data_IF_039681387506
#
_entry.id   IF_039681387506
#
_cell.length_a   1.000
_cell.length_b   1.000
_cell.length_c   1.000
_cell.angle_alpha   90.00
_cell.angle_beta   90.00
_cell.angle_gamma   90.00
#
_symmetry.space_group_name_H-M   'P 1'
#
loop_
_entity.id
_entity.type
_entity.pdbx_description
1 polymer ?
#
# COMPACT_ATOMS: atom_id res chain seq x y z
N UNK A 1 1.31 -2.79 45.60
CA UNK A 1 0.37 -2.03 44.58
C UNK A 1 1.37 -2.88 43.14
N UNK A 2 0.82 -3.80 42.65
CA UNK A 2 1.06 -4.11 41.21
C UNK A 2 0.22 -3.43 40.60
N UNK A 3 0.91 -2.65 39.57
CA UNK A 3 0.50 -2.06 38.39
C UNK A 3 1.04 -2.47 36.80
N UNK A 4 -0.09 -3.50 36.72
CA UNK A 4 -0.53 -4.35 35.20
C UNK A 4 -0.19 -3.98 34.26
N UNK A 5 0.42 -4.34 33.38
CA UNK A 5 0.25 -3.65 31.94
C UNK A 5 -0.65 -3.76 30.77
N UNK A 6 -1.78 -3.24 30.77
CA UNK A 6 -3.17 -3.46 30.79
C UNK A 6 -2.70 -2.87 28.72
N UNK A 7 -1.52 -1.84 28.72
CA UNK A 7 -1.50 -1.50 27.29
C UNK A 7 -1.10 -2.74 25.25
N UNK A 8 -0.66 -4.03 25.72
CA UNK A 8 -0.22 -4.76 24.59
C UNK A 8 -1.55 -4.96 24.05
N UNK A 9 -2.37 -5.70 24.92
CA UNK A 9 -3.48 -6.29 23.53
C UNK A 9 -4.65 -5.79 22.76
N UNK A 10 -4.43 -4.12 22.86
CA UNK A 10 -4.78 -3.28 22.10
C UNK A 10 -4.07 -3.58 20.62
N UNK A 11 -2.88 -3.66 20.83
CA UNK A 11 -2.09 -3.79 19.58
C UNK A 11 -2.36 -5.13 19.10
N UNK A 12 -3.12 -6.20 19.06
CA UNK A 12 -3.30 -7.51 18.46
C UNK A 12 -4.62 -7.15 17.18
N UNK A 13 -5.56 -6.19 17.87
CA UNK A 13 -6.66 -6.40 16.76
C UNK A 13 -6.12 -5.70 15.96
N UNK A 14 -5.93 -4.44 15.51
CA UNK A 14 -5.82 -3.79 14.95
C UNK A 14 -4.58 -4.39 13.53
N UNK A 15 -3.36 -5.26 14.11
CA UNK A 15 -2.93 -5.94 13.15
C UNK A 15 -2.93 -6.77 12.64
N UNK A 16 -4.15 -7.35 13.16
CA UNK A 16 -5.20 -8.31 12.50
C UNK A 16 -5.69 -8.19 11.60
N UNK A 17 -6.15 -7.07 11.87
CA UNK A 17 -6.93 -6.32 10.39
C UNK A 17 -6.93 -6.02 9.50
N UNK A 18 -5.14 -5.39 9.83
CA UNK A 18 -4.29 -5.13 8.78
C UNK A 18 -3.70 -6.55 8.04
N UNK A 19 -3.91 -7.52 8.62
CA UNK A 19 -3.13 -8.03 8.06
C UNK A 19 -4.42 -8.90 6.97
N UNK A 20 -5.71 -9.11 7.72
CA UNK A 20 -6.74 -9.65 6.85
C UNK A 20 -6.71 -8.33 5.86
N UNK A 21 -6.77 -7.40 5.52
CA UNK A 21 -6.53 -6.38 4.72
C UNK A 21 -5.56 -6.56 3.86
N UNK A 22 -4.45 -6.75 4.12
CA UNK A 22 -3.35 -6.66 3.20
C UNK A 22 -3.35 -8.14 2.66
N UNK A 23 -4.06 -9.81 2.73
CA UNK A 23 -4.14 -10.82 2.04
C UNK A 23 -5.13 -10.57 1.21
N UNK A 24 -5.92 -10.10 1.99
CA UNK A 24 -7.30 -9.66 0.91
C UNK A 24 -6.89 -8.45 -0.28
N UNK A 25 -5.83 -7.80 -0.20
CA UNK A 25 -5.46 -6.66 -1.25
C UNK A 25 -4.38 -7.26 -2.17
N UNK A 26 -3.52 -8.31 -2.02
CA UNK A 26 -2.64 -9.03 -1.85
C UNK A 26 -3.05 -10.19 -3.56
N UNK A 27 -4.57 -10.94 -3.36
CA UNK A 27 -5.15 -11.50 -3.75
C UNK A 27 -5.13 -10.49 -5.81
N UNK A 28 -5.63 -9.51 -5.78
CA UNK A 28 -6.25 -8.97 -6.63
C UNK A 28 -4.71 -7.93 -7.32
N UNK A 29 -3.73 -7.44 -6.77
CA UNK A 29 -2.58 -7.23 -7.13
C UNK A 29 -1.60 -7.62 -8.52
N UNK A 30 -1.92 -9.41 -8.19
CA UNK A 30 -1.43 -10.12 -9.09
C UNK A 30 -1.61 -10.11 -10.65
N UNK A 31 -3.41 -9.93 -10.21
CA UNK A 31 -4.11 -10.24 -11.43
C UNK A 31 -4.21 -9.09 -12.39
N UNK A 32 -3.40 -8.13 -12.29
CA UNK A 32 -4.36 -6.71 -12.32
C UNK A 32 -3.25 -6.07 -13.41
N UNK A 33 -2.19 -6.59 -13.83
CA UNK A 33 -0.94 -6.87 -14.89
C UNK A 33 -1.44 -6.43 -15.67
N UNK A 34 -2.15 -5.31 -16.48
CA UNK A 34 -3.02 -5.31 -17.60
C UNK A 34 -1.95 -4.46 -18.38
N UNK A 35 -1.66 -4.04 -19.18
CA UNK A 35 -0.70 -3.31 -19.80
C UNK A 35 -1.63 -2.18 -20.71
N UNK A 36 -2.79 -1.77 -19.92
CA UNK A 36 -3.75 -0.64 -20.58
C UNK A 36 -2.87 0.42 -19.75
N UNK A 37 -2.35 1.83 -20.86
CA UNK A 37 -2.03 2.85 -20.60
C UNK A 37 -2.95 3.76 -19.77
N UNK A 38 -2.41 3.65 -18.44
CA UNK A 38 -3.42 3.82 -17.12
C UNK A 38 -2.71 5.36 -17.29
N UNK A 39 -3.61 6.26 -16.38
CA UNK A 39 -3.66 7.91 -16.26
C UNK A 39 -3.63 7.84 -15.16
N UNK A 40 -2.77 8.73 -14.33
CA UNK A 40 -3.75 9.20 -13.30
C UNK A 40 -4.56 10.55 -13.08
N UNK A 41 -5.36 10.30 -12.27
CA UNK A 41 -6.85 11.10 -11.99
C UNK A 41 -6.26 12.09 -10.82
N UNK A 42 -5.43 12.00 -10.22
CA UNK A 42 -5.52 12.79 -9.18
C UNK A 42 -4.36 13.41 -9.01
N UNK A 43 -2.95 13.05 -9.75
CA UNK A 43 -1.70 13.63 -9.86
C UNK A 43 -1.77 13.85 -11.16
N UNK A 44 -1.02 15.11 -11.69
CA UNK A 44 -0.46 15.01 -12.58
C UNK A 44 0.60 14.20 -12.95
N UNK A 45 1.36 14.19 -14.20
CA UNK A 45 2.49 13.11 -14.79
C UNK A 45 3.49 13.44 -14.09
N UNK A 46 4.04 14.73 -13.71
CA UNK A 46 5.11 15.02 -12.85
C UNK A 46 5.18 14.40 -11.33
N UNK A 47 3.85 14.58 -10.55
CA UNK A 47 3.62 14.18 -9.73
C UNK A 47 3.43 12.84 -9.29
N UNK A 48 2.87 11.83 -10.51
CA UNK A 48 2.64 10.85 -9.89
C UNK A 48 4.13 10.05 -10.21
N UNK A 49 4.69 10.76 -11.39
CA UNK A 49 6.25 10.17 -11.03
C UNK A 49 7.52 9.88 -10.27
N UNK A 50 7.10 11.47 -9.53
CA UNK A 50 7.36 11.68 -7.94
C UNK A 50 6.86 10.66 -6.89
N UNK A 51 5.70 10.26 -7.12
CA UNK A 51 5.20 9.39 -6.40
C UNK A 51 5.66 7.96 -6.51
N UNK A 52 5.71 7.77 -7.94
CA UNK A 52 6.89 6.17 -8.10
C UNK A 52 7.87 5.94 -7.38
N UNK A 53 8.88 7.25 -7.56
CA UNK A 53 10.07 7.44 -7.04
C UNK A 53 10.69 7.51 -5.34
N UNK A 54 9.75 8.20 -4.89
CA UNK A 54 9.50 8.17 -3.61
C UNK A 54 8.81 6.47 -3.14
N UNK A 55 8.14 5.86 -3.33
CA UNK A 55 7.51 4.59 -3.16
C UNK A 55 8.32 3.76 -3.07
N UNK A 56 9.69 3.91 -4.65
CA UNK A 56 10.38 3.14 -4.91
C UNK A 56 11.63 2.94 -3.46
N UNK A 57 11.94 4.15 -3.00
CA UNK A 57 12.98 4.29 -2.24
C UNK A 57 12.03 3.65 -0.97
N UNK A 58 11.23 3.56 -0.75
CA UNK A 58 10.44 3.61 0.75
C UNK A 58 10.46 2.01 0.54
N UNK A 59 10.02 1.31 -0.48
CA UNK A 59 9.66 0.03 -0.54
C UNK A 59 10.20 -0.50 -1.67
N UNK A 60 11.45 -0.43 -1.50
CA UNK A 60 12.19 -1.48 -2.70
C UNK A 60 12.24 -2.21 -3.00
N UNK A 61 12.52 -2.71 -4.20
CA UNK A 61 12.20 -4.49 -5.08
C UNK A 61 13.40 -5.01 -3.87
N UNK A 62 13.10 -6.43 -3.54
CA UNK A 62 13.72 -7.45 -2.40
C UNK A 62 13.15 -8.38 -3.30
N UNK A 63 13.27 -9.93 -2.32
CA UNK A 63 12.87 -10.71 -2.23
C UNK A 63 11.06 -10.85 -2.72
N UNK A 64 10.27 -9.59 -2.02
CA UNK A 64 9.18 -9.28 -2.52
C UNK A 64 9.43 -7.97 -3.47
N UNK A 65 7.83 -8.03 -4.25
CA UNK A 65 7.70 -6.97 -5.26
C UNK A 65 8.00 -5.54 -4.67
N UNK A 66 8.71 -4.67 -5.36
CA UNK A 66 9.03 -3.41 -5.07
C UNK A 66 7.75 -2.60 -5.21
N UNK A 67 7.65 -1.02 -5.02
CA UNK A 67 6.29 0.03 -5.07
C UNK A 67 6.18 -0.22 -6.52
N UNK A 68 7.23 0.21 -7.61
CA UNK A 68 7.39 0.00 -9.38
C UNK A 68 5.78 -1.37 -9.52
N UNK A 69 6.82 -1.97 -9.35
CA UNK A 69 6.20 -3.62 -9.36
C UNK A 69 5.02 -4.06 -8.87
N UNK A 70 4.70 -3.18 -7.67
CA UNK A 70 3.53 -3.70 -7.12
C UNK A 70 2.45 -2.65 -7.56
N UNK A 71 2.64 -0.95 -8.43
CA UNK A 71 2.02 -0.49 -8.71
C UNK A 71 0.84 0.33 -7.43
N UNK A 72 2.17 0.81 -6.54
CA UNK A 72 1.57 1.60 -5.63
C UNK A 72 1.11 3.16 -6.11
N UNK A 73 1.33 3.89 -7.00
CA UNK A 73 1.38 4.72 -7.33
C UNK A 73 -0.20 5.15 -7.55
N UNK A 74 -0.71 3.82 -8.65
CA UNK A 74 -2.23 3.58 -8.77
C UNK A 74 -3.12 3.35 -7.64
N UNK A 75 -2.57 2.36 -6.32
CA UNK A 75 -3.24 2.36 -5.59
C UNK A 75 -3.27 3.51 -4.90
N UNK A 76 -2.50 4.62 -4.51
CA UNK A 76 -2.44 5.75 -3.71
C UNK A 76 -3.60 7.00 -4.39
N UNK A 77 -3.17 6.70 -5.80
CA UNK A 77 -4.27 7.74 -6.89
C UNK A 77 -5.71 7.11 -6.35
N UNK A 78 -6.08 5.88 -6.51
CA UNK A 78 -7.55 5.31 -6.19
C UNK A 78 -7.97 5.58 -5.12
N UNK A 79 -6.99 5.68 -3.71
CA UNK A 79 -6.74 6.17 -2.45
C UNK A 79 -7.74 7.35 -2.19
N UNK A 80 -7.54 8.00 -2.98
CA UNK A 80 -7.66 9.50 -2.89
C UNK A 80 -8.66 9.94 -3.43
N UNK A 81 -9.39 9.29 -4.38
CA UNK A 81 -10.93 8.99 -5.18
C UNK A 81 -12.30 8.99 -3.99
N UNK A 82 -11.52 7.94 -3.05
CA UNK A 82 -12.73 7.77 -2.07
C UNK A 82 -12.62 8.20 -0.79
N UNK A 83 -11.67 9.21 -0.59
CA UNK A 83 -12.18 9.75 0.46
C UNK A 83 -12.73 11.17 0.22
#
# INVERSE_FOLDING_TARGET
MVLGPVGAACAAAWVDSLTELALASAAPAQAAAGTAAWTPRVFTAHQDATVVEISELIIPQTETAGARAAQVDRLIDRSIIHI
#
